data_IF_688788137479
#
_entry.id   IF_688788137479
#
_cell.length_a   1.000
_cell.length_b   1.000
_cell.length_c   1.000
_cell.angle_alpha   90.00
_cell.angle_beta   90.00
_cell.angle_gamma   90.00
#
_symmetry.space_group_name_H-M   'P 1'
#
loop_
_entity.id
_entity.type
_entity.pdbx_description
1 polymer ?
#
# COMPACT_ATOMS: atom_id res chain seq x y z
N UNK A 1 8.60 -6.67 23.08
CA UNK A 1 7.62 -5.98 23.10
C UNK A 1 7.13 -5.33 22.05
N UNK A 2 6.40 -5.07 22.30
CA UNK A 2 5.09 -4.32 21.00
C UNK A 2 6.39 -3.31 20.40
N UNK A 3 7.14 -2.64 20.57
CA UNK A 3 7.60 -1.67 19.68
C UNK A 3 8.17 -1.88 18.69
N UNK A 4 8.75 -2.91 18.26
CA UNK A 4 8.34 -3.61 16.49
C UNK A 4 7.50 -3.50 15.97
N UNK A 5 6.14 -3.13 16.54
CA UNK A 5 4.46 -3.16 15.34
C UNK A 5 4.11 -2.02 15.67
N UNK A 6 4.94 -1.10 15.70
CA UNK A 6 4.76 0.94 15.93
C UNK A 6 4.26 1.09 14.36
N UNK A 7 2.87 1.37 14.14
CA UNK A 7 2.18 1.61 13.19
C UNK A 7 1.17 2.81 13.21
N UNK A 8 1.15 3.85 12.15
CA UNK A 8 0.25 4.75 12.29
C UNK A 8 -0.72 5.06 11.26
N UNK A 9 -1.52 4.89 11.29
CA UNK A 9 -2.65 5.64 10.56
C UNK A 9 -2.56 6.86 9.79
N UNK A 10 -1.92 6.82 8.48
CA UNK A 10 -1.78 8.34 8.37
C UNK A 10 -2.93 8.28 6.79
N UNK A 11 -3.39 9.69 6.90
CA UNK A 11 -4.27 10.10 5.76
C UNK A 11 -3.83 10.18 4.29
N UNK A 12 -3.65 9.57 3.49
CA UNK A 12 -2.98 9.59 2.02
C UNK A 12 -2.79 11.05 1.34
N UNK A 13 -3.66 11.94 1.58
CA UNK A 13 -3.60 12.72 1.08
C UNK A 13 -2.60 13.97 1.69
N UNK A 14 -2.11 13.72 2.74
CA UNK A 14 -0.62 14.47 3.46
C UNK A 14 0.57 13.38 3.58
N UNK A 15 0.40 12.31 2.62
CA UNK A 15 1.80 11.40 2.13
C UNK A 15 2.48 12.23 0.57
N UNK A 16 3.59 11.83 0.78
CA UNK A 16 4.06 11.66 -1.12
C UNK A 16 2.97 10.90 -1.77
N UNK A 17 3.41 11.06 -3.21
CA UNK A 17 2.51 10.36 -3.61
C UNK A 17 2.71 9.04 -4.23
N UNK A 18 4.50 8.68 -4.00
CA UNK A 18 4.68 7.44 -3.98
C UNK A 18 4.16 6.17 -2.97
N UNK A 19 3.59 6.70 -1.95
CA UNK A 19 2.91 6.14 -0.87
C UNK A 19 1.31 5.44 -1.53
N UNK A 20 0.71 6.67 -2.22
CA UNK A 20 -0.67 6.37 -2.90
C UNK A 20 -0.57 5.37 -4.04
N UNK A 21 0.52 5.90 -4.96
CA UNK A 21 0.85 4.54 -5.67
C UNK A 21 1.07 2.97 -5.04
N UNK A 22 1.85 3.08 -4.15
CA UNK A 22 2.02 1.53 -3.39
C UNK A 22 0.65 0.72 -3.17
N UNK A 23 -0.03 2.08 -2.70
CA UNK A 23 -1.24 1.36 -2.03
C UNK A 23 -1.91 0.68 -3.02
N UNK A 24 -2.14 1.97 -4.73
CA UNK A 24 -2.39 1.49 -5.56
C UNK A 24 -2.50 -0.18 -6.10
N UNK A 25 -0.91 0.00 -6.10
CA UNK A 25 0.09 -1.58 -6.84
C UNK A 25 -0.45 -2.37 -6.26
N UNK A 26 -0.23 -2.36 -4.45
CA UNK A 26 -1.29 -4.18 -4.21
C UNK A 26 -2.66 -3.37 -4.36
N UNK A 27 -3.27 -2.86 -4.37
CA UNK A 27 -4.99 -3.02 -4.89
C UNK A 27 -5.29 -3.57 -5.92
N UNK A 28 -4.07 -3.04 -6.65
CA UNK A 28 -4.41 -4.52 -8.71
C UNK A 28 -3.75 -5.32 -8.26
N UNK A 29 -2.86 -6.01 -7.61
CA UNK A 29 -2.56 -7.31 -6.79
C UNK A 29 -3.70 -7.91 -6.60
N UNK A 30 -4.21 -7.49 -5.27
CA UNK A 30 -5.07 -8.11 -4.12
C UNK A 30 -6.64 -7.88 -5.56
N UNK A 31 -6.33 -7.15 -6.49
CA UNK A 31 -8.01 -7.59 -7.56
C UNK A 31 -7.70 -8.32 -8.68
N UNK A 32 -6.95 -8.73 -8.71
CA UNK A 32 -6.37 -9.53 -9.89
C UNK A 32 -5.88 -8.78 -10.77
N UNK A 33 -6.05 -7.81 -11.26
CA UNK A 33 -5.87 -6.88 -12.70
C UNK A 33 -4.43 -6.81 -13.02
N UNK A 34 -3.40 -7.12 -11.40
CA UNK A 34 -1.98 -7.12 -12.05
C UNK A 34 -1.70 -8.71 -11.84
N UNK A 35 -0.33 -9.37 -12.83
CA UNK A 35 -0.14 -10.39 -12.70
C UNK A 35 1.24 -10.86 -11.73
N UNK A 36 1.57 -9.29 -11.68
CA UNK A 36 3.02 -9.55 -11.03
C UNK A 36 2.67 -8.49 -9.98
N UNK A 37 3.83 -8.46 -8.70
CA UNK A 37 4.36 -7.26 -8.29
C UNK A 37 5.24 -5.79 -9.81
N UNK A 38 5.63 -6.63 -10.26
CA UNK A 38 6.16 -5.78 -11.48
C UNK A 38 4.96 -4.92 -12.17
N UNK A 39 3.98 -5.93 -12.87
CA UNK A 39 2.79 -5.36 -13.87
C UNK A 39 2.14 -4.60 -12.76
N UNK A 40 1.79 -4.66 -11.67
CA UNK A 40 1.29 -3.61 -10.78
C UNK A 40 2.03 -2.06 -10.57
N UNK A 41 2.99 -2.37 -10.61
CA UNK A 41 3.86 -0.81 -9.97
C UNK A 41 4.25 -0.38 -11.16
N UNK A 42 4.10 -1.15 -12.47
CA UNK A 42 3.82 -0.54 -13.44
C UNK A 42 2.66 0.36 -14.45
N UNK A 43 1.51 -0.34 -13.32
CA UNK A 43 -0.09 -0.26 -13.56
C UNK A 43 -0.33 1.32 -12.52
N UNK A 44 0.27 1.21 -11.55
CA UNK A 44 0.24 2.47 -10.94
C UNK A 44 0.78 3.40 -11.33
N UNK A 45 1.99 3.24 -12.27
CA UNK A 45 3.07 4.65 -12.48
C UNK A 45 4.00 4.52 -11.89
N UNK A 46 4.66 3.80 -11.26
CA UNK A 46 5.98 3.66 -10.34
C UNK A 46 7.12 2.89 -10.59
N UNK A 47 7.78 3.06 -10.36
CA UNK A 47 9.26 2.38 -10.81
C UNK A 47 9.19 0.68 -9.57
N UNK A 48 10.06 0.10 -10.20
CA UNK A 48 9.64 -1.35 -9.22
C UNK A 48 10.37 -0.92 -8.47
N UNK A 49 11.71 -0.86 -8.19
CA UNK A 49 12.43 -0.51 -7.15
C UNK A 49 11.69 0.20 -6.35
N UNK A 50 11.11 1.63 -6.99
CA UNK A 50 9.99 2.23 -5.72
C UNK A 50 9.00 1.26 -4.63
N UNK A 51 8.07 0.64 -5.82
CA UNK A 51 7.32 -0.03 -5.26
C UNK A 51 7.97 -1.22 -4.06
N UNK A 52 9.00 -2.08 -4.63
CA UNK A 52 9.75 -3.14 -3.85
C UNK A 52 10.27 -2.23 -2.53
N UNK A 53 10.24 -1.44 -2.12
CA UNK A 53 11.17 -0.55 -1.16
C UNK A 53 9.79 -0.06 -0.28
N UNK A 54 8.89 0.09 -0.23
CA UNK A 54 7.92 0.54 0.77
C UNK A 54 6.86 -0.35 0.35
N UNK A 55 6.93 -1.89 -0.25
CA UNK A 55 5.68 -2.48 -0.31
C UNK A 55 5.01 -3.32 1.09
N UNK A 56 6.47 -3.98 1.91
CA UNK A 56 6.66 -4.41 3.09
C UNK A 56 5.89 -3.46 4.46
N UNK A 57 6.30 -2.30 3.70
CA UNK A 57 5.83 -0.67 4.97
C UNK A 57 4.76 -0.28 4.70
N UNK A 58 4.29 -0.29 3.46
CA UNK A 58 2.71 -0.02 3.87
C UNK A 58 1.72 -0.69 3.30
N UNK A 59 0.11 -0.43 4.15
CA UNK A 59 -0.41 -1.26 3.64
C UNK A 59 -1.98 -0.17 4.07
N UNK A 60 -3.09 -0.96 2.37
CA UNK A 60 -4.00 -0.20 3.06
C UNK A 60 -5.03 -0.72 3.50
N UNK A 61 -5.52 0.32 4.73
CA UNK A 61 -6.27 0.66 5.49
C UNK A 61 -7.26 0.80 5.31
N UNK A 62 -8.65 -0.52 5.25
CA UNK A 62 -9.87 0.21 4.67
C UNK A 62 -11.32 0.43 6.16
N UNK A 63 -11.81 1.17 5.41
CA UNK A 63 -12.81 1.97 6.30
C UNK A 63 -13.79 0.68 7.12
N UNK A 64 -14.19 0.07 6.78
CA UNK A 64 -14.90 -0.90 6.95
C UNK A 64 -14.43 -2.21 7.75
N UNK A 65 -12.97 -1.77 7.75
CA UNK A 65 -12.37 -2.91 8.97
C UNK A 65 -12.04 -2.09 10.10
N UNK A 66 -12.09 -0.81 9.57
CA UNK A 66 -11.89 0.87 10.91
C UNK A 66 -13.32 -0.26 11.63
N UNK A 67 -14.54 0.15 11.03
CA UNK A 67 -15.64 0.04 11.37
C UNK A 67 -16.18 -1.48 12.47
N UNK A 68 -14.99 -2.37 11.76
CA UNK A 68 -15.62 -3.55 12.37
C UNK A 68 -14.83 -3.89 13.72
N UNK A 69 -13.79 -2.51 13.75
CA UNK A 69 -12.77 -3.21 15.07
C UNK A 69 -13.45 -2.21 16.20
N UNK A 70 -14.02 -1.64 16.06
CA UNK A 70 -14.70 -0.74 16.83
C UNK A 70 -16.01 -1.67 17.31
#
# INVERSE_FOLDING_TARGET
MAEQNKFLLVDLSVLPEVFTKVVEAKRYMAQGKAKSYSDAAKMAGISRSAFYKYKDKVYPYESNSLTRVL
#
